data_IF_359320628400
#
_entry.id   IF_359320628400
#
_cell.length_a   1.000
_cell.length_b   1.000
_cell.length_c   1.000
_cell.angle_alpha   90.00
_cell.angle_beta   90.00
_cell.angle_gamma   90.00
#
_symmetry.space_group_name_H-M   'P 1'
#
loop_
_entity.id
_entity.type
_entity.pdbx_description
1 polymer ?
#
# COMPACT_ATOMS: atom_id res chain seq x y z
N UNK A 1 0.28 2.78 30.60
CA UNK A 1 -0.41 2.90 29.63
C UNK A 1 -0.87 1.58 29.42
N UNK A 2 -2.16 1.84 28.44
CA UNK A 2 -3.62 0.46 27.93
C UNK A 2 -3.35 0.68 26.33
N UNK A 3 -3.03 -0.30 26.01
CA UNK A 3 -2.96 -0.37 24.21
C UNK A 3 -3.68 -1.46 23.86
N UNK A 4 -4.57 -1.16 23.05
CA UNK A 4 -5.33 -1.84 22.15
C UNK A 4 -4.78 -1.81 20.54
N UNK A 5 -4.97 -3.40 20.38
CA UNK A 5 -4.40 -4.14 18.98
C UNK A 5 -5.41 -4.74 18.61
N UNK A 6 -6.65 -4.08 17.54
CA UNK A 6 -7.54 -4.02 16.74
C UNK A 6 -7.67 -4.61 15.27
N UNK A 7 -7.05 -5.07 14.91
CA UNK A 7 -5.82 -5.66 13.24
C UNK A 7 -5.15 -6.53 13.17
N UNK A 8 -5.41 -7.30 12.81
CA UNK A 8 -3.73 -8.10 12.18
C UNK A 8 -3.05 -7.54 11.16
N UNK A 9 -1.82 -7.18 12.87
CA UNK A 9 -0.57 -6.85 12.88
C UNK A 9 0.16 -7.72 12.62
N UNK A 10 1.66 -7.44 12.53
CA UNK A 10 2.75 -8.49 13.00
C UNK A 10 2.64 -8.72 14.16
N UNK A 11 2.93 -10.06 14.53
CA UNK A 11 2.67 -10.85 15.80
C UNK A 11 3.69 -10.26 16.73
N UNK A 12 4.98 -9.79 16.66
CA UNK A 12 5.82 -9.53 17.17
C UNK A 12 6.04 -7.86 18.10
N UNK A 13 4.64 -7.19 17.33
CA UNK A 13 4.45 -5.79 17.92
C UNK A 13 3.89 -6.04 19.50
N UNK A 14 2.80 -6.93 19.50
CA UNK A 14 2.35 -7.09 20.75
C UNK A 14 3.57 -7.50 21.70
N UNK A 15 4.11 -7.89 21.67
CA UNK A 15 5.70 -8.57 22.46
C UNK A 15 6.44 -7.59 22.66
N UNK A 16 6.70 -6.92 21.41
CA UNK A 16 7.25 -5.23 21.70
C UNK A 16 6.82 -4.66 22.26
N UNK A 17 5.86 -4.17 22.46
CA UNK A 17 4.80 -3.07 22.96
C UNK A 17 4.51 -2.93 24.65
N UNK A 18 4.48 -5.01 24.49
CA UNK A 18 4.13 -5.20 26.25
C UNK A 18 5.30 -5.50 26.87
N UNK A 19 6.70 -4.81 26.47
CA UNK A 19 7.92 -4.10 27.42
C UNK A 19 7.74 -3.38 28.32
N UNK A 20 6.44 -2.59 27.95
CA UNK A 20 6.47 -0.79 28.40
C UNK A 20 4.75 -0.46 28.38
N UNK A 21 4.22 -1.28 28.25
CA UNK A 21 2.46 -1.10 27.64
C UNK A 21 1.87 -2.13 28.55
N UNK A 22 0.77 -2.03 28.89
CA UNK A 22 -0.53 -3.39 29.21
C UNK A 22 -1.00 -3.74 27.56
N UNK A 23 -0.62 -4.35 26.87
CA UNK A 23 -1.45 -4.85 26.09
C UNK A 23 -2.43 -5.70 25.72
N UNK A 24 -3.81 -5.19 25.02
CA UNK A 24 -4.67 -5.74 24.70
C UNK A 24 -4.91 -6.13 23.56
N UNK A 25 -5.18 -7.54 22.70
CA UNK A 25 -5.74 -7.66 21.32
C UNK A 25 -7.00 -8.03 21.40
N UNK A 26 -7.73 -7.36 20.52
CA UNK A 26 -9.30 -7.71 20.45
C UNK A 26 -9.54 -9.30 19.79
N UNK A 27 -10.50 -9.35 20.65
CA UNK A 27 -10.93 -11.38 20.81
C UNK A 27 -11.15 -11.51 18.91
N UNK A 28 -12.04 -10.46 18.23
CA UNK A 28 -11.65 -10.57 16.46
C UNK A 28 -11.32 -9.35 15.78
N UNK A 29 -10.61 -9.98 14.53
CA UNK A 29 -9.28 -9.32 13.92
C UNK A 29 -10.16 -9.35 12.78
N UNK A 30 -9.85 -8.74 11.84
CA UNK A 30 -10.39 -7.17 12.33
C UNK A 30 -11.85 -6.73 13.11
N UNK A 31 -11.38 -5.97 13.72
CA UNK A 31 -12.53 -5.36 14.92
C UNK A 31 -13.70 -4.77 14.89
N UNK A 32 -15.07 -4.98 14.63
CA UNK A 32 -15.88 -4.14 14.07
C UNK A 32 -15.69 -3.09 14.73
N UNK A 33 -16.83 -1.84 14.30
CA UNK A 33 -16.94 -0.59 14.87
C UNK A 33 -17.87 -0.68 16.14
N UNK A 34 -18.94 -1.68 16.50
CA UNK A 34 -19.63 -2.12 17.62
C UNK A 34 -18.57 -2.48 19.03
N UNK A 35 -17.47 -3.29 18.53
CA UNK A 35 -16.54 -4.08 19.04
C UNK A 35 -15.46 -2.87 19.68
N UNK A 36 -14.82 -1.99 19.03
CA UNK A 36 -14.00 -1.10 19.20
C UNK A 36 -14.50 -0.04 20.67
N UNK A 37 -16.12 0.40 19.95
CA UNK A 37 -16.71 1.38 21.09
C UNK A 37 -16.77 0.28 22.29
N UNK A 38 -17.18 -1.06 22.50
CA UNK A 38 -17.37 -1.31 24.13
C UNK A 38 -15.76 -1.74 24.39
N UNK A 39 -14.82 -0.86 23.46
CA UNK A 39 -13.54 -1.78 24.32
C UNK A 39 -12.48 0.02 24.73
N UNK A 40 -12.55 0.84 23.78
CA UNK A 40 -11.84 2.41 24.16
C UNK A 40 -11.45 2.85 24.80
N UNK A 41 -12.57 2.85 25.75
CA UNK A 41 -12.89 4.05 26.53
C UNK A 41 -11.35 4.25 27.31
N UNK A 42 -11.05 3.11 27.98
CA UNK A 42 -9.84 3.12 28.66
C UNK A 42 -8.31 2.92 27.91
N UNK A 43 -8.55 3.17 26.79
CA UNK A 43 -7.29 2.83 25.56
C UNK A 43 -6.42 4.61 25.67
N UNK A 44 -4.96 3.78 26.42
CA UNK A 44 -3.93 4.68 25.40
C UNK A 44 -3.70 5.02 24.13
N UNK A 45 -3.55 4.11 23.51
CA UNK A 45 -2.99 4.03 22.67
C UNK A 45 -3.51 2.39 21.83
N UNK A 46 -4.23 3.14 20.57
CA UNK A 46 -4.85 2.21 19.57
C UNK A 46 -3.44 2.06 18.21
N UNK A 47 -3.88 0.51 18.36
CA UNK A 47 -2.93 -0.25 16.81
C UNK A 47 -4.03 -0.54 15.74
N UNK A 48 -3.63 -0.31 14.93
CA UNK A 48 -4.72 -0.81 13.67
C UNK A 48 -4.14 -0.96 12.58
N UNK A 49 -4.66 -1.40 11.37
CA UNK A 49 -4.25 -1.41 9.77
C UNK A 49 -5.30 -0.22 8.98
N UNK A 50 -6.46 -1.00 8.81
CA UNK A 50 -7.85 -0.20 8.01
C UNK A 50 -8.90 -0.20 8.46
N UNK A 51 -9.49 -1.24 9.29
CA UNK A 51 -10.45 -1.45 9.56
C UNK A 51 -10.54 -1.71 11.58
N UNK A 52 -11.62 -0.74 11.83
CA UNK A 52 -12.99 -0.05 11.38
C UNK A 52 -12.51 1.52 11.05
N UNK A 53 -13.35 2.18 10.21
CA UNK A 53 -13.30 3.82 9.87
C UNK A 53 -13.25 4.32 11.27
N UNK A 54 -12.38 5.28 11.74
CA UNK A 54 -12.27 6.14 13.25
C UNK A 54 -12.89 6.93 12.88
N UNK A 55 -14.31 7.39 13.17
CA UNK A 55 -15.05 8.47 13.07
C UNK A 55 -15.07 8.50 14.32
N UNK A 56 -16.08 10.22 14.28
CA UNK A 56 -16.29 10.91 15.86
C UNK A 56 -16.76 10.42 16.96
N UNK A 57 -17.69 9.33 16.24
CA UNK A 57 -18.08 8.47 17.39
C UNK A 57 -17.40 7.74 18.33
N UNK A 58 -16.48 6.99 17.52
CA UNK A 58 -15.31 6.36 18.34
C UNK A 58 -14.05 7.23 19.46
N UNK A 59 -13.89 8.37 18.03
CA UNK A 59 -12.91 9.33 18.85
C UNK A 59 -13.59 9.98 20.44
N UNK A 60 -15.26 10.02 20.17
CA UNK A 60 -15.50 11.02 21.13
C UNK A 60 -15.81 9.53 22.14
N UNK A 61 -15.68 8.26 22.17
CA UNK A 61 -15.67 7.31 23.03
C UNK A 61 -14.68 6.86 23.98
N UNK A 62 -13.38 7.22 23.08
CA UNK A 62 -12.14 6.97 23.42
C UNK A 62 -11.40 8.34 24.67
N UNK A 63 -12.05 8.30 25.85
CA UNK A 63 -11.65 9.26 26.34
C UNK A 63 -10.04 9.69 26.74
N UNK A 64 -9.21 8.17 26.65
CA UNK A 64 -8.37 7.83 27.49
C UNK A 64 -7.10 8.31 26.01
N UNK A 65 -7.88 7.64 24.69
CA UNK A 65 -6.41 8.23 23.55
C UNK A 65 -5.65 9.25 23.75
N UNK A 66 -4.25 8.70 23.03
CA UNK A 66 -3.45 9.59 23.19
C UNK A 66 -2.72 9.29 21.46
N UNK A 67 -2.15 7.97 21.28
CA UNK A 67 -1.75 7.90 20.29
C UNK A 67 -2.26 7.02 19.23
N UNK A 68 -2.70 6.72 17.62
CA UNK A 68 -3.06 5.66 17.19
C UNK A 68 -1.74 5.68 16.35
N UNK A 69 -1.29 4.31 16.43
CA UNK A 69 -0.69 4.06 15.63
C UNK A 69 -1.21 3.22 14.50
N UNK A 70 -1.00 3.10 13.10
CA UNK A 70 -1.58 2.83 12.21
C UNK A 70 -0.69 1.43 10.89
N UNK A 71 -0.42 0.77 10.93
CA UNK A 71 0.20 -0.66 10.57
C UNK A 71 0.36 -0.41 9.07
N UNK A 72 -0.50 0.93 8.57
CA UNK A 72 -0.58 1.21 6.94
C UNK A 72 -0.32 2.64 6.19
N UNK A 73 -0.08 2.78 5.01
CA UNK A 73 0.47 4.20 4.80
C UNK A 73 -0.94 5.26 4.51
N UNK A 74 -1.86 4.61 3.75
CA UNK A 74 -2.89 5.60 3.81
C UNK A 74 -3.92 5.84 4.78
N UNK A 75 -4.11 6.97 5.23
CA UNK A 75 -4.62 7.27 6.69
C UNK A 75 -6.48 8.03 6.54
N UNK A 76 -6.98 7.91 5.17
CA UNK A 76 -8.21 8.23 4.98
C UNK A 76 -9.33 7.78 5.71
N UNK A 77 -9.03 6.21 6.22
CA UNK A 77 -9.99 5.91 7.52
C UNK A 77 -10.09 6.52 8.73
N UNK A 78 -9.17 7.72 8.95
CA UNK A 78 -9.71 8.54 10.35
C UNK A 78 -9.55 9.56 9.99
N UNK A 79 -10.66 10.21 10.89
CA UNK A 79 -11.17 11.55 10.82
C UNK A 79 -9.84 12.31 11.59
N UNK A 80 -8.77 13.12 10.61
CA UNK A 80 -7.84 13.35 10.92
C UNK A 80 -7.65 14.97 11.86
N UNK A 81 -9.05 15.68 11.30
CA UNK A 81 -9.19 16.73 11.67
C UNK A 81 -9.50 16.95 13.15
N UNK A 82 -10.91 16.00 13.13
CA UNK A 82 -10.80 15.77 14.47
C UNK A 82 -10.32 14.90 15.66
N UNK A 83 -9.62 14.24 15.26
CA UNK A 83 -8.50 13.87 15.74
C UNK A 83 -7.63 14.75 16.81
N UNK A 84 -6.81 15.80 15.69
CA UNK A 84 -6.13 16.23 15.79
C UNK A 84 -6.65 17.25 16.77
N UNK A 85 -7.98 18.11 16.22
CA UNK A 85 -8.83 19.07 17.91
C UNK A 85 -8.80 17.98 19.23
N UNK A 86 -8.68 17.30 19.11
CA UNK A 86 -8.58 16.62 20.58
C UNK A 86 -7.01 15.76 21.31
N UNK A 87 -6.15 16.27 20.24
CA UNK A 87 -4.72 16.12 20.58
C UNK A 87 -4.25 14.73 20.69
N UNK A 88 -5.49 14.01 19.45
CA UNK A 88 -4.34 12.75 19.41
C UNK A 88 -3.32 12.72 18.42
N UNK A 89 -2.15 12.01 18.52
CA UNK A 89 -1.03 12.01 17.92
C UNK A 89 -1.65 10.49 16.91
N UNK A 90 -1.01 10.88 15.43
CA UNK A 90 -0.87 9.61 14.52
C UNK A 90 0.14 9.34 13.92
N UNK A 91 0.62 7.74 13.70
CA UNK A 91 1.42 7.62 13.79
C UNK A 91 1.81 6.48 12.44
N UNK A 92 1.68 6.27 10.98
CA UNK A 92 1.93 5.20 10.04
C UNK A 92 3.02 5.05 9.59
N UNK A 93 3.12 3.86 8.52
CA UNK A 93 4.00 3.52 8.48
C UNK A 93 4.55 3.79 6.98
N UNK A 94 4.61 5.03 6.32
CA UNK A 94 5.08 5.38 4.72
C UNK A 94 6.36 4.39 4.24
N UNK A 95 5.38 4.37 2.79
CA UNK A 95 6.97 2.94 1.93
C UNK A 95 7.07 2.22 2.65
N UNK A 96 7.06 1.50 3.91
CA UNK A 96 7.39 0.22 4.42
C UNK A 96 6.64 -1.06 3.18
N UNK A 97 5.45 -0.90 2.65
CA UNK A 97 5.35 -1.46 1.35
C UNK A 97 5.69 -1.56 0.28
N UNK A 98 6.37 -0.68 -0.02
CA UNK A 98 6.94 0.06 -1.58
C UNK A 98 7.17 -0.91 -2.53
N UNK A 99 8.23 -2.11 -1.88
CA UNK A 99 9.13 -2.97 -2.44
C UNK A 99 7.77 -4.36 -2.76
N UNK A 100 7.23 -4.33 -1.27
CA UNK A 100 6.28 -5.86 -1.90
C UNK A 100 5.02 -5.90 -2.88
N UNK A 101 4.63 -3.96 -3.38
CA UNK A 101 3.71 -3.47 -4.00
C UNK A 101 4.33 -3.36 -5.20
N UNK A 102 5.53 -3.38 -5.71
CA UNK A 102 6.16 -3.35 -6.70
C UNK A 102 6.75 -4.24 -7.06
N UNK A 103 6.96 -5.55 -6.45
CA UNK A 103 6.90 -6.59 -6.62
C UNK A 103 5.57 -7.42 -7.07
N UNK A 104 4.83 -7.02 -6.58
CA UNK A 104 3.67 -7.95 -6.71
C UNK A 104 2.94 -7.05 -8.19
N UNK A 105 3.09 -5.76 -8.68
CA UNK A 105 3.24 -4.90 -9.99
C UNK A 105 3.76 -5.66 -11.23
N UNK A 106 5.03 -6.34 -10.71
CA UNK A 106 6.06 -6.82 -11.85
C UNK A 106 5.36 -8.32 -12.10
N UNK A 107 5.20 -9.01 -10.75
CA UNK A 107 4.13 -10.41 -11.02
C UNK A 107 3.22 -10.43 -11.75
N UNK A 108 2.54 -9.19 -12.16
CA UNK A 108 0.83 -8.88 -12.51
C UNK A 108 1.22 -8.97 -14.15
N UNK A 109 2.02 -8.26 -13.97
CA UNK A 109 2.67 -7.71 -15.60
C UNK A 109 3.90 -9.21 -16.05
N UNK A 110 3.84 -9.82 -15.77
CA UNK A 110 4.40 -11.07 -16.27
C UNK A 110 3.54 -12.03 -16.22
N UNK A 111 2.08 -12.47 -15.67
CA UNK A 111 1.22 -13.20 -15.79
C UNK A 111 0.07 -12.83 -16.93
N UNK A 112 -0.14 -11.77 -16.95
CA UNK A 112 -0.70 -10.93 -18.35
C UNK A 112 0.70 -10.77 -19.39
N UNK A 113 1.75 -10.98 -19.45
CA UNK A 113 2.13 -10.92 -20.93
C UNK A 113 2.74 -12.63 -21.16
N UNK A 114 2.78 -13.06 -20.60
CA UNK A 114 2.75 -15.05 -20.54
C UNK A 114 1.67 -16.12 -20.08
N UNK A 115 0.31 -15.18 -19.81
CA UNK A 115 -0.72 -16.05 -19.57
C UNK A 115 -0.60 -17.03 -18.48
N UNK A 116 0.33 -16.69 -17.27
CA UNK A 116 0.56 -18.07 -16.36
C UNK A 116 -0.43 -18.64 -15.45
N UNK A 117 -1.11 -17.90 -15.12
CA UNK A 117 -2.23 -18.15 -14.59
C UNK A 117 -3.45 -18.81 -15.11
N UNK A 118 -3.84 -18.15 -16.72
CA UNK A 118 -4.72 -19.21 -17.69
C UNK A 118 -3.75 -20.47 -17.43
N UNK A 119 -2.71 -20.34 -17.74
CA UNK A 119 -2.11 -21.93 -18.39
C UNK A 119 -2.38 -22.54 -16.94
N UNK A 120 -1.64 -21.92 -15.98
CA UNK A 120 -1.91 -23.04 -14.52
C UNK A 120 -3.49 -23.61 -14.16
N UNK A 121 -4.43 -23.25 -14.66
CA UNK A 121 -5.23 -23.46 -14.39
C UNK A 121 -5.87 -24.29 -15.31
N UNK A 122 -5.38 -24.15 -17.24
CA UNK A 122 -5.62 -25.21 -17.76
C UNK A 122 -5.11 -26.55 -17.26
N UNK A 123 -3.70 -26.19 -16.82
CA UNK A 123 -3.10 -27.78 -16.81
C UNK A 123 -3.68 -28.11 -15.21
N UNK A 124 -3.73 -27.77 -14.11
CA UNK A 124 -4.26 -28.07 -12.71
C UNK A 124 -5.31 -28.36 -12.70
N UNK A 125 -6.10 -27.47 -13.00
CA UNK A 125 -7.93 -28.01 -12.86
C UNK A 125 -8.77 -28.94 -14.32
N UNK A 126 -8.34 -28.45 -15.84
CA UNK A 126 -8.82 -28.82 -17.27
C UNK A 126 -8.03 -30.38 -17.26
N UNK A 127 -7.08 -30.31 -16.66
CA UNK A 127 -5.92 -31.42 -17.13
C UNK A 127 -5.55 -30.74 -18.45
N UNK A 128 -5.36 -30.32 -19.06
CA UNK A 128 -5.40 -29.71 -20.52
C UNK A 128 -3.18 -29.27 -20.97
N UNK A 129 -3.04 -29.71 -21.48
CA UNK A 129 -1.19 -29.19 -22.28
C UNK A 129 -1.65 -28.77 -23.69
N UNK A 130 -1.30 -27.44 -23.38
CA UNK A 130 -1.24 -27.01 -25.29
C UNK A 130 -0.45 -25.97 -25.15
N UNK A 131 0.95 -26.65 -25.45
CA UNK A 131 2.03 -25.00 -25.46
C UNK A 131 1.71 -24.68 -26.33
N UNK A 132 0.86 -24.02 -27.42
CA UNK A 132 0.51 -23.17 -28.63
C UNK A 132 -0.22 -22.36 -28.36
N UNK A 133 -1.01 -22.29 -26.94
CA UNK A 133 -2.15 -21.26 -26.57
C UNK A 133 -1.66 -20.25 -26.04
N UNK A 134 -0.88 -20.50 -25.26
CA UNK A 134 -0.02 -19.49 -24.53
C UNK A 134 1.43 -19.11 -24.98
N UNK A 135 1.21 -18.76 -26.33
CA UNK A 135 2.54 -17.48 -26.86
C UNK A 135 2.53 -16.35 -26.21
N UNK A 136 3.19 -15.99 -25.01
CA UNK A 136 3.47 -14.81 -24.71
C UNK A 136 4.32 -13.80 -25.09
N UNK A 137 4.58 -12.80 -24.70
CA UNK A 137 5.50 -11.59 -24.73
C UNK A 137 6.77 -11.17 -23.77
N UNK A 138 7.70 -11.08 -24.03
CA UNK A 138 8.56 -10.77 -23.36
C UNK A 138 8.62 -9.36 -22.98
N UNK A 139 9.15 -9.28 -22.03
CA UNK A 139 8.80 -7.67 -21.46
C UNK A 139 10.59 -6.49 -22.47
N UNK A 140 11.44 -7.47 -22.26
CA UNK A 140 12.74 -6.83 -22.74
C UNK A 140 12.41 -5.96 -24.48
N UNK A 141 13.43 -4.52 -23.63
CA UNK A 141 13.24 -3.76 -24.85
C UNK A 141 11.89 -3.41 -24.88
N UNK A 142 10.52 -3.14 -24.50
CA UNK A 142 9.14 -3.05 -24.00
C UNK A 142 9.49 -1.65 -23.16
N UNK A 143 8.19 -0.69 -23.34
CA UNK A 143 8.27 0.07 -22.71
C UNK A 143 7.43 0.70 -21.84
N UNK A 144 7.99 0.57 -20.51
CA UNK A 144 7.18 0.53 -19.21
C UNK A 144 6.95 2.08 -18.74
N UNK A 145 4.98 2.85 -19.22
CA UNK A 145 4.97 3.73 -18.32
C UNK A 145 4.26 3.66 -17.20
N UNK A 146 4.89 4.62 -16.39
CA UNK A 146 4.46 4.84 -14.52
C UNK A 146 3.47 5.34 -14.73
N UNK A 147 2.44 5.98 -13.99
CA UNK A 147 1.88 7.02 -13.50
C UNK A 147 1.72 6.76 -12.19
N UNK A 148 2.50 8.44 -11.38
CA UNK A 148 2.79 8.41 -9.97
C UNK A 148 4.25 7.63 -10.08
N UNK A 149 4.83 8.36 -9.77
CA UNK A 149 6.46 8.52 -10.01
C UNK A 149 7.14 8.56 -8.29
N UNK A 150 6.36 8.13 -7.37
CA UNK A 150 6.78 8.45 -5.99
C UNK A 150 7.39 7.10 -5.61
N UNK A 151 7.24 6.98 -4.28
CA UNK A 151 8.25 5.28 -3.43
C UNK A 151 7.85 3.92 -4.34
N UNK A 152 6.39 3.66 -4.49
CA UNK A 152 6.50 2.72 -5.38
C UNK A 152 6.81 2.65 -6.84
N UNK A 153 6.22 3.86 -7.76
CA UNK A 153 6.35 4.16 -9.18
C UNK A 153 7.90 3.64 -9.67
N UNK A 154 8.86 4.54 -8.49
CA UNK A 154 10.36 4.59 -8.73
C UNK A 154 10.79 3.28 -8.59
N UNK A 155 10.45 2.34 -7.26
CA UNK A 155 10.95 0.98 -7.15
C UNK A 155 10.39 0.06 -8.15
N UNK A 156 9.36 0.18 -8.91
CA UNK A 156 8.11 -0.42 -10.10
C UNK A 156 9.56 -0.09 -11.56
N UNK A 157 9.73 1.05 -11.54
CA UNK A 157 10.69 1.27 -12.42
C UNK A 157 12.06 0.59 -12.60
N UNK A 158 12.32 0.60 -11.35
CA UNK A 158 13.87 -0.12 -10.86
C UNK A 158 13.91 -1.49 -11.45
N UNK A 159 12.76 -2.14 -10.77
CA UNK A 159 12.80 -3.85 -11.56
C UNK A 159 12.38 -3.81 -12.93
N UNK A 160 11.81 -3.00 -13.32
CA UNK A 160 11.28 -2.93 -15.12
C UNK A 160 12.70 -2.92 -15.46
N UNK A 161 13.42 -1.80 -14.92
CA UNK A 161 14.45 -1.63 -16.02
C UNK A 161 15.53 -3.15 -15.91
N UNK A 162 15.19 -3.65 -14.76
CA UNK A 162 15.95 -5.16 -14.59
C UNK A 162 15.87 -6.00 -15.81
N UNK A 163 14.30 -6.12 -15.93
CA UNK A 163 13.84 -7.02 -16.89
C UNK A 163 14.39 -6.50 -18.30
N UNK A 164 15.15 -5.40 -18.64
CA UNK A 164 15.48 -4.54 -19.93
C UNK A 164 14.36 -3.91 -20.28
N UNK A 165 13.31 -3.26 -19.61
CA UNK A 165 12.60 -2.31 -19.50
C UNK A 165 12.91 -1.21 -20.26
N UNK A 166 12.50 -0.20 -21.50
CA UNK A 166 12.84 1.15 -20.98
C UNK A 166 11.33 2.03 -20.08
N UNK A 167 12.44 2.89 -19.11
CA UNK A 167 11.09 3.80 -18.24
C UNK A 167 10.78 4.90 -18.61
N UNK A 168 9.35 5.22 -18.85
CA UNK A 168 8.79 6.36 -19.05
C UNK A 168 7.85 7.01 -17.94
N UNK A 169 7.90 7.95 -17.89
CA UNK A 169 6.64 8.32 -15.92
C UNK A 169 6.49 9.84 -16.29
N UNK A 170 5.23 9.65 -15.22
CA UNK A 170 4.63 10.90 -15.19
C UNK A 170 4.16 10.93 -13.47
N UNK A 171 4.60 12.04 -13.32
CA UNK A 171 3.93 12.58 -11.85
C UNK A 171 3.96 13.74 -11.73
N UNK A 172 2.83 14.41 -11.29
CA UNK A 172 2.69 15.88 -11.67
C UNK A 172 3.28 16.93 -10.78
N UNK A 173 4.12 16.70 -9.94
CA UNK A 173 4.83 17.04 -8.63
C UNK A 173 6.46 17.03 -8.77
N UNK A 174 6.66 16.40 -9.64
CA UNK A 174 7.98 16.12 -10.07
C UNK A 174 8.73 17.04 -11.26
N UNK A 175 10.06 17.06 -11.22
CA UNK A 175 10.75 17.69 -12.17
C UNK A 175 11.40 16.70 -13.27
N UNK A 176 11.77 17.74 -14.08
CA UNK A 176 12.44 16.52 -15.19
C UNK A 176 13.45 15.85 -14.61
N UNK A 177 14.50 16.96 -13.65
CA UNK A 177 16.13 16.38 -13.49
C UNK A 177 15.72 15.19 -12.15
N UNK A 178 14.13 14.83 -11.47
CA UNK A 178 14.12 14.09 -10.48
C UNK A 178 13.41 12.54 -11.22
N UNK A 179 13.08 12.66 -12.27
CA UNK A 179 12.93 11.25 -13.07
C UNK A 179 14.26 10.48 -13.98
N UNK A 180 15.01 11.68 -14.17
CA UNK A 180 16.63 11.84 -15.19
C UNK A 180 17.40 10.63 -13.83
N UNK A 181 17.20 11.24 -12.77
CA UNK A 181 18.35 10.64 -11.11
C UNK A 181 17.55 9.42 -11.11
N UNK A 182 16.66 8.59 -11.66
CA UNK A 182 15.91 7.76 -11.49
C UNK A 182 16.29 6.79 -13.08
N UNK A 183 16.92 7.48 -13.80
CA UNK A 183 17.61 6.59 -15.28
C UNK A 183 15.73 6.46 -15.55
N UNK A 184 14.93 7.53 -15.25
CA UNK A 184 13.45 7.13 -16.41
C UNK A 184 13.04 8.71 -17.47
N UNK A 185 12.33 8.56 -18.57
CA UNK A 185 12.03 9.87 -19.24
C UNK A 185 10.54 10.35 -18.56
N UNK A 186 10.40 11.39 -18.07
CA UNK A 186 9.27 12.44 -17.81
C UNK A 186 8.70 12.46 -18.45
N UNK A 187 7.55 12.77 -19.05
CA UNK A 187 6.72 12.94 -19.95
C UNK A 187 4.86 13.14 -19.58
N UNK A 188 4.07 13.90 -20.22
CA UNK A 188 2.59 14.04 -20.33
C UNK A 188 1.80 12.48 -20.33
N UNK A 189 0.87 12.73 -19.67
CA UNK A 189 0.25 11.22 -19.34
C UNK A 189 -0.45 11.11 -21.11
N UNK A 190 -1.01 11.59 -22.01
CA UNK A 190 -1.22 11.26 -23.03
C UNK A 190 0.00 10.68 -24.11
N UNK A 191 1.49 11.47 -23.66
CA UNK A 191 2.31 10.70 -24.54
C UNK A 191 2.76 9.23 -23.89
N UNK A 192 2.97 8.93 -22.14
CA UNK A 192 3.11 7.90 -21.79
C UNK A 192 2.24 6.92 -22.58
N UNK A 193 0.75 7.30 -22.13
CA UNK A 193 -0.38 6.28 -23.22
C UNK A 193 -0.04 5.62 -24.19
N UNK A 194 0.76 6.70 -25.33
CA UNK A 194 1.17 5.93 -26.61
C UNK A 194 2.32 5.79 -27.05
N UNK A 195 3.36 5.20 -26.30
CA UNK A 195 4.64 5.05 -26.01
C UNK A 195 4.41 3.40 -24.88
N UNK A 196 3.96 3.82 -23.88
CA UNK A 196 3.62 2.64 -23.52
C UNK A 196 3.08 1.21 -24.02
N UNK A 197 4.48 0.33 -23.77
CA UNK A 197 3.55 -1.24 -23.79
C UNK A 197 2.77 -1.67 -22.60
N UNK A 198 2.79 -1.15 -21.53
CA UNK A 198 2.47 -1.58 -20.23
C UNK A 198 2.62 -0.22 -19.04
N UNK A 199 1.28 -0.02 -18.12
CA UNK A 199 1.42 0.53 -17.51
C UNK A 199 0.35 0.94 -16.06
N UNK A 200 1.50 0.04 -15.19
CA UNK A 200 1.07 0.53 -13.66
C UNK A 200 0.81 2.02 -13.35
N UNK A 201 -0.83 1.99 -12.62
CA UNK A 201 -0.85 3.23 -12.37
C UNK A 201 -0.39 3.17 -10.74
N UNK A 202 0.52 4.17 -10.28
CA UNK A 202 1.15 4.14 -8.84
C UNK A 202 0.66 5.47 -7.87
N UNK A 203 -0.06 6.14 -8.60
CA UNK A 203 -0.81 6.99 -7.65
C UNK A 203 -0.72 7.41 -6.78
N UNK A 204 -0.15 8.12 -5.68
CA UNK A 204 -0.82 8.21 -3.75
C UNK A 204 -1.02 9.68 -3.86
N UNK A 205 -2.47 10.28 -3.36
CA UNK A 205 -2.51 11.64 -2.94
C UNK A 205 -1.10 11.75 -2.21
N UNK A 206 -0.71 13.09 -2.23
CA UNK A 206 0.01 13.86 -1.44
C UNK A 206 -0.59 14.36 0.03
N UNK A 207 -1.40 13.97 0.48
CA UNK A 207 -2.63 14.34 1.60
C UNK A 207 -2.45 13.49 2.48
N UNK A 208 -2.18 12.31 1.74
CA UNK A 208 -1.64 11.13 2.72
C UNK A 208 0.17 11.16 3.25
N UNK A 209 0.62 12.00 2.97
CA UNK A 209 1.86 11.88 2.98
C UNK A 209 2.63 12.91 4.00
N UNK A 210 1.63 13.87 4.23
CA UNK A 210 1.92 14.95 5.50
C UNK A 210 2.19 14.20 6.41
N UNK A 211 3.25 14.54 7.20
CA UNK A 211 3.41 14.34 8.62
C UNK A 211 2.59 15.24 9.60
N UNK A 212 1.44 14.59 10.49
CA UNK A 212 0.55 15.48 11.14
C UNK A 212 1.45 16.15 12.53
#
# INVERSE_FOLDING_TARGET
MNCLIIDKVYAGIAEELGKSMNVKTAANLPSTKEQLLAEIADVDVLIMRVDPKIDKEILDAAKNLKVIGVCSVGLNHIDMEYAKEKGIQIFNAPGLNANAVAELTISKMLDISRGTMTANYDVKVKHEWDKYKFVGRELRGKTLGVMGFGRIGRRVGELGRAFGMNIVAYDPYLKPEDFEKENAVGMGVEELLKVSDSFPSCSADRRDQEPV
#
